data_IF_244188122680
#
_entry.id   IF_244188122680
#
_cell.length_a   1.000
_cell.length_b   1.000
_cell.length_c   1.000
_cell.angle_alpha   90.00
_cell.angle_beta   90.00
_cell.angle_gamma   90.00
#
_symmetry.space_group_name_H-M   'P 1'
#
loop_
_entity.id
_entity.type
_entity.pdbx_description
1 polymer ?
#
# COMPACT_ATOMS: atom_id res chain seq x y z
N UNK A 1 1.28 -2.61 -23.15
CA UNK A 1 0.22 -3.55 -22.34
C UNK A 1 0.22 -4.94 -23.03
N UNK A 2 0.75 -6.15 -22.66
CA UNK A 2 0.06 -7.39 -23.38
C UNK A 2 -0.94 -7.72 -22.95
N UNK A 3 -1.71 -8.90 -23.58
CA UNK A 3 -3.01 -9.13 -23.34
C UNK A 3 -3.48 -9.75 -21.57
N UNK A 4 -2.94 -9.85 -21.15
CA UNK A 4 -2.79 -10.13 -19.51
C UNK A 4 -3.17 -8.69 -18.79
N UNK A 5 -1.64 -8.06 -18.58
CA UNK A 5 -2.24 -6.66 -18.44
C UNK A 5 -3.18 -5.39 -18.77
N UNK A 6 -4.23 -5.62 -20.18
CA UNK A 6 -4.59 -5.25 -20.53
C UNK A 6 -6.41 -5.64 -19.75
N UNK A 7 -6.17 -7.28 -19.92
CA UNK A 7 -7.18 -8.41 -18.78
C UNK A 7 -7.58 -7.25 -17.70
N UNK A 8 -6.45 -7.84 -16.60
CA UNK A 8 -6.29 -7.44 -15.62
C UNK A 8 -6.41 -5.38 -15.39
N UNK A 9 -6.21 -4.92 -15.86
CA UNK A 9 -6.37 -3.11 -15.84
C UNK A 9 -8.26 -3.34 -15.90
N UNK A 10 -8.94 -3.93 -16.99
CA UNK A 10 -10.04 -4.02 -17.34
C UNK A 10 -10.98 -4.66 -16.18
N UNK A 11 -10.72 -5.93 -15.30
CA UNK A 11 -11.07 -5.98 -14.46
C UNK A 11 -11.01 -4.99 -12.80
N UNK A 12 -9.85 -4.57 -12.84
CA UNK A 12 -9.36 -3.62 -11.50
C UNK A 12 -10.52 -2.30 -11.47
N UNK A 13 -10.79 -2.08 -12.94
CA UNK A 13 -11.72 -1.30 -13.16
C UNK A 13 -13.12 -1.08 -12.61
N UNK A 14 -13.74 -2.94 -13.21
CA UNK A 14 -14.71 -3.22 -12.31
C UNK A 14 -14.48 -3.52 -11.48
N UNK A 15 -14.02 -3.84 -10.55
CA UNK A 15 -13.86 -3.86 -9.33
C UNK A 15 -13.83 -2.65 -8.04
N UNK A 16 -13.06 -1.10 -8.61
CA UNK A 16 -13.25 -0.29 -8.14
C UNK A 16 -14.83 0.56 -8.16
N UNK A 17 -15.77 0.59 -9.65
CA UNK A 17 -16.46 0.44 -9.84
C UNK A 17 -17.99 -0.36 -8.84
N UNK A 18 -17.72 -1.62 -8.19
CA UNK A 18 -18.40 -2.27 -7.59
C UNK A 18 -17.86 -1.87 -5.93
N UNK A 19 -16.64 -1.48 -5.51
CA UNK A 19 -16.74 -0.80 -4.64
C UNK A 19 -17.56 0.32 -4.22
N UNK A 20 -17.03 1.55 -5.61
CA UNK A 20 -18.14 2.92 -4.90
C UNK A 20 -19.61 2.26 -5.50
N UNK A 21 -20.23 1.17 -5.67
CA UNK A 21 -21.32 0.82 -5.58
C UNK A 21 -21.96 0.49 -4.88
N UNK A 22 -21.66 0.15 -3.58
CA UNK A 22 -21.91 -0.80 -2.39
C UNK A 22 -22.28 0.31 -1.68
N UNK A 23 -22.31 1.73 -1.58
CA UNK A 23 -22.65 2.86 -0.50
C UNK A 23 -23.14 3.63 -1.52
N UNK A 24 -23.10 4.01 -3.12
CA UNK A 24 -23.83 4.72 -4.28
C UNK A 24 -25.12 4.12 -5.06
N UNK A 25 -26.01 4.69 -5.28
CA UNK A 25 -26.99 4.23 -6.42
C UNK A 25 -26.05 4.47 -8.00
N UNK A 26 -26.56 3.80 -9.05
CA UNK A 26 -26.15 4.15 -10.37
C UNK A 26 -26.39 5.24 -10.97
N UNK A 27 -26.93 6.22 -10.65
CA UNK A 27 -27.15 7.61 -10.82
C UNK A 27 -26.25 8.14 -10.12
N UNK A 28 -25.77 8.09 -8.76
CA UNK A 28 -24.81 8.84 -8.00
C UNK A 28 -23.31 8.88 -8.34
N UNK A 29 -22.92 7.28 -8.19
CA UNK A 29 -21.89 6.92 -9.43
C UNK A 29 -21.64 7.60 -11.00
N UNK A 30 -22.58 7.95 -11.51
CA UNK A 30 -23.09 8.62 -12.84
C UNK A 30 -22.32 9.68 -12.98
N UNK A 31 -22.95 10.65 -11.42
CA UNK A 31 -22.62 11.77 -11.70
C UNK A 31 -20.80 11.84 -11.53
N UNK A 32 -20.82 11.24 -10.32
CA UNK A 32 -19.10 11.04 -10.11
C UNK A 32 -17.92 10.35 -11.33
N UNK A 33 -18.61 9.30 -11.80
CA UNK A 33 -17.40 9.07 -12.82
C UNK A 33 -17.81 9.60 -14.14
N UNK A 34 -19.06 10.26 -14.50
CA UNK A 34 -19.50 10.76 -16.34
C UNK A 34 -19.62 9.77 -17.00
N UNK A 35 -19.90 8.50 -16.03
CA UNK A 35 -20.24 7.19 -16.84
C UNK A 35 -22.47 6.85 -16.69
N UNK A 36 -22.31 6.70 -18.52
CA UNK A 36 -24.05 6.19 -17.91
C UNK A 36 -24.31 5.38 -16.96
N UNK A 37 -25.60 5.66 -16.02
CA UNK A 37 -25.82 4.15 -15.40
C UNK A 37 -25.85 3.30 -16.13
N UNK A 38 -26.35 3.14 -17.12
CA UNK A 38 -26.48 1.82 -18.02
C UNK A 38 -25.50 0.88 -18.13
N UNK A 39 -24.23 1.73 -18.65
CA UNK A 39 -23.08 1.00 -18.20
C UNK A 39 -22.09 0.74 -17.24
N UNK A 40 -22.57 1.86 -16.56
CA UNK A 40 -21.86 1.37 -15.17
C UNK A 40 -22.78 -0.14 -14.97
N UNK A 41 -24.22 -0.21 -14.84
CA UNK A 41 -24.77 -1.61 -14.75
C UNK A 41 -24.24 -2.48 -15.20
N UNK A 42 -23.89 -2.66 -16.34
CA UNK A 42 -23.18 -3.47 -17.57
C UNK A 42 -21.08 -4.02 -16.63
N UNK A 43 -20.96 -2.75 -16.33
CA UNK A 43 -19.16 -2.92 -15.63
C UNK A 43 -19.44 -3.69 -14.73
N UNK A 44 -20.38 -3.16 -13.10
CA UNK A 44 -19.97 -3.79 -12.18
C UNK A 44 -20.74 -5.39 -11.84
N UNK A 45 -21.75 -5.29 -12.50
CA UNK A 45 -22.45 -7.08 -13.13
C UNK A 45 -21.26 -7.62 -14.04
N UNK A 46 -20.15 -7.02 -14.44
CA UNK A 46 -19.33 -8.13 -15.07
C UNK A 46 -19.63 -8.91 -16.86
N UNK A 47 -20.94 -7.57 -16.92
CA UNK A 47 -21.79 -8.07 -18.37
C UNK A 47 -20.82 -7.71 -19.39
N UNK A 48 -19.60 -6.86 -19.27
CA UNK A 48 -19.15 -6.39 -20.18
C UNK A 48 -17.93 -5.68 -19.49
N UNK A 49 -16.78 -5.51 -20.05
CA UNK A 49 -15.53 -4.41 -19.26
C UNK A 49 -15.64 -3.46 -19.96
N UNK A 50 -14.57 -2.19 -19.37
CA UNK A 50 -14.44 -0.79 -19.91
C UNK A 50 -13.15 -1.19 -20.55
N UNK A 51 -13.75 -0.20 -21.90
CA UNK A 51 -12.10 -0.41 -23.21
C UNK A 51 -11.27 -0.08 -22.29
N UNK A 52 -9.70 -0.19 -22.62
CA UNK A 52 -8.76 0.14 -21.72
C UNK A 52 -8.51 1.51 -21.38
N UNK A 53 -8.50 2.56 -22.38
CA UNK A 53 -8.48 4.17 -21.68
C UNK A 53 -9.58 4.31 -20.71
N UNK A 54 -11.06 3.64 -20.69
CA UNK A 54 -11.45 3.85 -19.49
C UNK A 54 -11.17 2.99 -18.52
N UNK A 55 -10.82 2.24 -18.62
CA UNK A 55 -10.00 1.38 -17.47
C UNK A 55 -9.22 2.02 -16.76
N UNK A 56 -8.26 2.65 -17.59
CA UNK A 56 -7.34 3.44 -16.87
C UNK A 56 -8.02 4.95 -15.74
N UNK A 57 -8.72 5.18 -16.82
CA UNK A 57 -9.70 6.71 -15.86
C UNK A 57 -9.77 6.41 -15.03
N UNK A 58 -10.97 5.15 -14.49
CA UNK A 58 -11.39 4.43 -13.56
C UNK A 58 -10.39 4.15 -12.45
N UNK A 59 -9.30 3.35 -12.67
CA UNK A 59 -8.72 3.15 -11.80
C UNK A 59 -7.57 4.39 -10.89
N UNK A 60 -6.67 5.23 -12.37
CA UNK A 60 -5.60 6.13 -11.92
C UNK A 60 -6.53 7.23 -11.14
N UNK A 61 -7.68 8.28 -11.69
CA UNK A 61 -8.15 9.34 -11.29
C UNK A 61 -9.48 8.86 -10.30
N UNK A 62 -10.49 8.29 -10.96
CA UNK A 62 -11.41 8.23 -9.56
C UNK A 62 -11.22 7.26 -8.28
N UNK A 63 -10.43 5.97 -8.55
CA UNK A 63 -9.95 5.18 -7.89
C UNK A 63 -9.48 5.92 -6.78
N UNK A 64 -8.06 6.75 -6.94
CA UNK A 64 -7.53 7.29 -5.64
C UNK A 64 -8.44 8.03 -4.61
N UNK A 65 -8.75 8.64 -5.39
CA UNK A 65 -10.04 9.91 -4.38
C UNK A 65 -11.09 8.75 -3.80
N UNK A 66 -11.76 8.17 -4.51
CA UNK A 66 -12.34 7.12 -3.90
C UNK A 66 -12.28 6.37 -2.40
N UNK A 67 -10.90 5.72 -3.06
CA UNK A 67 -10.45 4.91 -1.59
C UNK A 67 -9.54 5.78 -0.63
N UNK A 68 -9.26 6.94 -0.96
CA UNK A 68 -9.15 7.90 -0.17
C UNK A 68 -10.05 8.36 1.28
N UNK A 69 -11.01 8.57 0.10
CA UNK A 69 -12.37 8.83 1.03
C UNK A 69 -13.28 7.25 1.75
N UNK A 70 -13.02 6.40 1.44
CA UNK A 70 -13.78 5.30 2.28
C UNK A 70 -12.36 4.87 2.70
N UNK A 71 -10.80 5.12 2.56
CA UNK A 71 -10.14 4.93 4.13
C UNK A 71 -10.46 6.01 5.08
N UNK A 72 -10.84 7.06 4.66
CA UNK A 72 -10.86 8.00 6.19
C UNK A 72 -12.56 7.53 6.06
N UNK A 73 -13.63 7.06 5.97
CA UNK A 73 -14.45 6.54 6.24
C UNK A 73 -14.39 5.22 7.21
N UNK A 74 -13.10 4.35 7.52
CA UNK A 74 -12.82 3.81 8.04
C UNK A 74 -12.05 3.61 9.22
N UNK A 75 -11.39 4.75 9.59
CA UNK A 75 -10.44 5.05 10.44
C UNK A 75 -10.94 5.80 11.36
N UNK A 76 -10.31 5.90 12.65
CA UNK A 76 -11.05 6.76 13.47
C UNK A 76 -9.63 7.43 13.94
N UNK A 77 -9.69 8.91 14.39
CA UNK A 77 -8.59 9.41 15.26
C UNK A 77 -9.18 9.65 16.65
N UNK A 78 -8.51 9.45 17.28
CA UNK A 78 -8.61 10.02 18.99
C UNK A 78 -7.88 11.42 19.37
N UNK A 79 -8.44 12.37 20.66
CA UNK A 79 -8.26 13.37 20.97
C UNK A 79 -6.73 13.58 21.06
N UNK A 80 -6.09 12.57 21.00
CA UNK A 80 -4.46 12.35 21.11
C UNK A 80 -3.57 12.18 19.85
N UNK A 81 -4.37 11.98 18.64
CA UNK A 81 -4.38 11.92 17.39
C UNK A 81 -3.71 10.78 16.83
N UNK A 82 -3.86 9.31 17.78
CA UNK A 82 -3.89 8.16 17.48
C UNK A 82 -5.21 7.56 16.52
N UNK A 83 -4.72 6.88 15.82
CA UNK A 83 -5.49 6.06 14.66
C UNK A 83 -5.46 4.82 14.50
N UNK A 84 -6.98 4.81 14.86
CA UNK A 84 -7.95 3.05 14.88
C UNK A 84 -8.09 2.98 13.18
N UNK A 85 -6.87 2.02 12.57
CA UNK A 85 -7.64 1.73 11.55
C UNK A 85 -7.56 0.03 10.95
N UNK A 86 -8.08 -0.22 12.24
CA UNK A 86 -8.45 -1.82 12.13
C UNK A 86 -9.30 -2.10 11.46
N UNK A 87 -10.60 -1.50 10.63
CA UNK A 87 -11.28 -2.16 9.78
C UNK A 87 -10.92 -1.84 8.42
N UNK A 88 -9.70 -0.79 8.45
CA UNK A 88 -9.05 -1.06 6.63
C UNK A 88 -8.20 -2.25 6.34
N UNK A 89 -7.02 -2.31 7.42
CA UNK A 89 -6.16 -3.16 7.23
C UNK A 89 -6.40 -4.85 7.59
N UNK A 90 -8.05 -4.89 7.98
CA UNK A 90 -8.61 -6.47 7.80
C UNK A 90 -9.60 -6.89 7.00
N UNK A 91 -9.75 -5.14 5.81
CA UNK A 91 -10.45 -5.79 4.88
C UNK A 91 -10.26 -5.73 3.64
N UNK A 92 -9.56 -7.02 3.37
CA UNK A 92 -8.61 -7.90 2.08
C UNK A 92 -9.15 -7.50 1.06
N UNK A 93 -10.91 -7.30 0.74
CA UNK A 93 -11.32 -6.51 -0.69
C UNK A 93 -10.83 -5.39 -0.94
N UNK A 94 -10.65 -4.23 -0.06
CA UNK A 94 -10.44 -3.18 -0.17
C UNK A 94 -9.13 -2.80 -0.16
N UNK A 95 -8.18 -3.91 0.69
CA UNK A 95 -6.47 -3.72 0.06
C UNK A 95 -6.13 -4.01 -1.25
N UNK A 96 -7.24 -5.10 -1.58
CA UNK A 96 -6.76 -5.85 -3.27
C UNK A 96 -7.06 -4.26 -4.36
N UNK A 97 -7.93 -3.59 -3.77
CA UNK A 97 -8.52 -2.14 -4.94
C UNK A 97 -7.19 -1.18 -4.08
N UNK A 98 -6.69 -1.42 -2.96
CA UNK A 98 -5.35 -0.08 -2.99
C UNK A 98 -4.22 -0.34 -3.55
N UNK A 99 -3.76 -1.63 -4.28
CA UNK A 99 -2.42 -2.48 -4.98
C UNK A 99 -2.55 -1.50 -6.23
N UNK A 100 -3.54 -1.97 -7.03
CA UNK A 100 -3.53 -1.28 -7.71
C UNK A 100 -3.39 -0.15 -8.84
N UNK A 101 -4.48 0.98 -7.37
CA UNK A 101 -4.09 2.33 -7.56
C UNK A 101 -2.48 3.19 -6.72
N UNK A 102 -2.17 2.43 -5.81
CA UNK A 102 -0.88 2.28 -5.70
C UNK A 102 0.43 2.60 -6.59
N UNK A 103 0.01 1.04 -7.56
CA UNK A 103 1.18 0.64 -8.71
C UNK A 103 0.85 1.44 -9.64
N UNK A 104 -0.01 2.30 -10.18
CA UNK A 104 -0.56 3.18 -11.39
C UNK A 104 -0.29 4.82 -10.60
N UNK A 105 -0.52 5.54 -9.52
CA UNK A 105 -0.49 6.11 -9.16
C UNK A 105 0.58 7.29 -8.82
N UNK A 106 1.75 6.01 -7.74
CA UNK A 106 3.12 6.63 -7.92
C UNK A 106 3.87 6.24 -8.61
N UNK A 107 4.92 6.87 -8.43
CA UNK A 107 5.99 6.66 -9.54
C UNK A 107 7.17 5.32 -9.10
N UNK A 108 6.59 4.45 -8.40
CA UNK A 108 7.01 3.46 -7.83
C UNK A 108 7.69 2.26 -8.81
N UNK A 109 8.82 2.09 -9.01
CA UNK A 109 9.49 1.11 -9.82
C UNK A 109 8.83 -0.41 -9.50
N UNK A 110 8.60 -1.36 -10.50
CA UNK A 110 8.49 -2.84 -10.08
C UNK A 110 9.38 -3.14 -8.91
N UNK A 111 8.59 -3.49 -7.63
CA UNK A 111 9.97 -4.56 -6.74
C UNK A 111 9.95 -5.89 -6.97
N UNK A 112 11.05 -6.08 -6.25
CA UNK A 112 11.44 -7.92 -6.29
C UNK A 112 11.10 -8.21 -4.71
N UNK A 113 10.73 -7.25 -4.09
CA UNK A 113 10.41 -7.34 -2.54
C UNK A 113 9.33 -6.21 -2.09
N UNK A 114 8.27 -7.01 -1.48
CA UNK A 114 7.35 -5.78 -0.61
C UNK A 114 7.79 -5.88 1.10
N UNK A 115 8.82 -4.95 1.36
CA UNK A 115 8.78 -5.41 2.65
C UNK A 115 7.99 -4.63 3.64
N UNK A 116 7.60 -4.76 5.19
CA UNK A 116 7.21 -3.98 6.08
C UNK A 116 7.24 -4.52 7.37
N UNK A 117 6.89 -3.98 8.42
CA UNK A 117 6.94 -3.72 9.68
C UNK A 117 5.99 -4.95 10.18
N UNK A 118 6.12 -6.15 11.50
CA UNK A 118 4.82 -6.99 11.95
C UNK A 118 4.01 -5.21 12.40
N UNK A 119 2.75 -6.24 12.93
CA UNK A 119 2.12 -6.42 12.16
C UNK A 119 1.04 -6.63 11.24
N UNK A 120 0.41 -4.78 11.66
CA UNK A 120 -0.80 -4.69 10.77
C UNK A 120 -0.71 -4.88 9.44
N UNK A 121 0.95 -3.40 8.88
CA UNK A 121 0.84 -3.83 7.46
C UNK A 121 1.69 -5.06 6.76
N UNK A 122 1.20 -5.82 7.94
CA UNK A 122 1.44 -7.36 6.33
C UNK A 122 0.30 -7.67 5.39
N UNK A 123 -0.94 -7.32 5.86
CA UNK A 123 -1.80 -7.44 4.80
C UNK A 123 -2.41 -6.58 4.16
N UNK A 124 -1.76 -5.28 4.09
CA UNK A 124 -1.59 -4.39 2.38
C UNK A 124 0.24 -5.19 1.76
N UNK A 125 1.00 -5.35 2.65
CA UNK A 125 2.13 -5.69 2.18
C UNK A 125 1.90 -7.24 1.32
N UNK A 126 1.15 -7.99 1.55
CA UNK A 126 0.92 -9.24 1.16
C UNK A 126 0.01 -8.89 -0.47
N UNK A 127 -0.86 -7.79 -0.34
CA UNK A 127 -1.70 -7.38 -1.71
C UNK A 127 -1.09 -6.72 -2.65
N UNK A 128 0.06 -5.63 -2.23
CA UNK A 128 0.69 -5.42 -3.48
C UNK A 128 1.71 -6.44 -3.28
N UNK A 129 2.26 -7.36 -3.16
CA UNK A 129 3.22 -8.32 -3.48
C UNK A 129 2.70 -9.16 -4.26
N UNK A 130 1.15 -9.38 -4.51
CA UNK A 130 0.64 -10.66 -5.13
C UNK A 130 0.08 -9.78 -6.02
N UNK A 131 -0.15 -8.46 -6.45
CA UNK A 131 -0.39 -7.33 -7.28
C UNK A 131 1.11 -7.59 -8.22
N UNK A 132 2.07 -7.16 -7.74
CA UNK A 132 3.32 -7.28 -8.30
C UNK A 132 3.95 -8.44 -8.94
N UNK A 133 3.38 -9.64 -8.05
CA UNK A 133 3.29 -10.71 -8.18
C UNK A 133 5.23 -11.27 -7.95
N UNK A 134 5.27 -10.77 -6.72
CA UNK A 134 6.80 -10.61 -6.04
C UNK A 134 6.35 -11.26 -4.56
N UNK A 135 7.73 -10.84 -3.75
CA UNK A 135 7.64 -12.00 -2.93
C UNK A 135 7.71 -10.66 -1.29
N UNK A 136 6.40 -11.15 -0.45
CA UNK A 136 6.48 -10.46 0.37
C UNK A 136 7.57 -10.91 1.90
N UNK A 137 8.12 -9.82 2.28
CA UNK A 137 8.87 -10.04 3.62
C UNK A 137 8.63 -8.73 4.73
N UNK A 138 8.58 -9.16 5.92
CA UNK A 138 8.10 -8.68 6.92
C UNK A 138 9.11 -8.93 8.42
N UNK A 139 9.72 -8.03 8.59
CA UNK A 139 10.28 -7.64 9.83
C UNK A 139 9.84 -7.68 11.14
N UNK A 140 10.22 -8.31 12.28
CA UNK A 140 9.64 -8.83 13.46
C UNK A 140 10.43 -8.67 14.44
N UNK A 141 9.99 -7.99 15.63
CA UNK A 141 10.26 -7.63 17.61
C UNK A 141 11.45 -8.94 17.92
N UNK A 142 10.79 -9.90 16.99
CA UNK A 142 11.89 -11.17 17.54
C UNK A 142 12.26 -12.12 16.73
N UNK A 143 13.56 -13.10 17.02
CA UNK A 143 13.55 -14.22 16.10
C UNK A 143 12.75 -15.11 16.38
N UNK A 144 12.74 -15.92 15.24
CA UNK A 144 12.56 -17.25 15.08
C UNK A 144 13.57 -18.40 15.77
N UNK A 145 13.63 -19.48 16.80
CA UNK A 145 14.51 -19.95 16.62
C UNK A 145 15.34 -21.20 15.99
N UNK A 146 14.14 -21.08 14.87
CA UNK A 146 15.15 -22.19 13.57
C UNK A 146 15.12 -21.39 12.31
N UNK A 147 15.66 -20.14 12.82
CA UNK A 147 16.12 -19.61 11.83
C UNK A 147 17.57 -18.87 12.21
N UNK A 148 18.95 -19.24 11.42
CA UNK A 148 20.23 -18.98 11.79
C UNK A 148 20.73 -17.50 11.51
N UNK A 149 20.47 -16.99 10.81
CA UNK A 149 20.88 -15.71 10.57
C UNK A 149 19.93 -14.64 10.30
N UNK A 150 20.25 -13.24 10.45
CA UNK A 150 19.43 -12.06 10.66
C UNK A 150 20.26 -10.97 10.18
N UNK A 151 19.35 -9.86 9.58
CA UNK A 151 19.70 -8.61 9.07
C UNK A 151 19.08 -7.88 10.80
N UNK A 152 19.53 -6.82 11.26
CA UNK A 152 19.06 -6.41 12.62
C UNK A 152 19.12 -5.07 12.29
N UNK A 153 18.24 -4.01 12.45
CA UNK A 153 18.16 -2.48 12.32
C UNK A 153 17.44 -2.16 13.96
N UNK A 154 18.49 -1.67 14.29
CA UNK A 154 18.06 -0.94 15.78
C UNK A 154 18.33 0.66 15.55
N UNK A 155 16.73 1.57 16.86
CA UNK A 155 17.07 2.35 16.99
C UNK A 155 16.33 3.05 18.33
N UNK A 156 17.59 3.78 19.10
CA UNK A 156 17.64 4.18 20.33
C UNK A 156 16.33 5.48 20.60
N UNK A 157 14.78 5.40 21.00
CA UNK A 157 14.26 6.56 21.14
C UNK A 157 13.97 7.68 21.99
N UNK A 158 13.82 8.78 22.04
CA UNK A 158 14.50 10.08 22.93
C UNK A 158 13.51 9.00 24.29
N UNK A 159 13.18 8.00 24.43
CA UNK A 159 12.46 7.27 25.91
C UNK A 159 13.32 6.60 26.47
N UNK A 160 14.41 5.96 26.17
CA UNK A 160 15.10 5.35 26.17
C UNK A 160 15.20 4.02 25.96
N UNK A 161 14.21 3.55 25.09
CA UNK A 161 13.22 2.42 25.09
C UNK A 161 14.10 2.17 23.68
N UNK A 162 14.97 0.64 23.69
CA UNK A 162 15.44 0.51 22.13
C UNK A 162 14.28 -0.26 21.14
N UNK A 163 14.28 0.25 19.87
CA UNK A 163 13.07 -0.46 19.23
C UNK A 163 14.28 -0.99 18.18
N UNK A 164 13.98 -2.41 17.91
CA UNK A 164 14.55 -3.29 16.86
C UNK A 164 14.14 -4.22 16.29
N UNK A 165 14.06 -4.64 14.69
CA UNK A 165 13.55 -5.61 14.11
C UNK A 165 14.28 -6.37 13.09
N UNK A 166 13.71 -7.81 13.01
CA UNK A 166 14.65 -8.74 12.74
C UNK A 166 14.20 -9.03 11.52
N UNK A 167 15.20 -9.20 10.29
CA UNK A 167 14.96 -9.95 8.75
C UNK A 167 15.75 -11.16 9.15
N UNK A 168 15.07 -12.55 8.37
CA UNK A 168 15.99 -13.61 7.90
C UNK A 168 16.85 -12.96 6.87
N UNK A 169 17.89 -12.99 6.98
CA UNK A 169 18.92 -12.75 5.60
C UNK A 169 18.53 -13.26 4.61
N UNK A 170 18.01 -14.48 4.14
CA UNK A 170 17.10 -14.97 3.11
C UNK A 170 16.25 -13.97 2.27
N UNK A 171 15.42 -13.32 3.35
CA UNK A 171 14.16 -12.19 2.46
C UNK A 171 14.38 -11.53 1.79
N UNK A 172 15.69 -10.60 1.86
CA UNK A 172 16.12 -9.71 0.53
C UNK A 172 17.64 -9.94 0.21
N UNK A 173 17.85 -10.07 -1.26
CA UNK A 173 19.08 -10.54 -1.90
C UNK A 173 19.92 -9.13 -2.45
N UNK A 174 21.13 -8.97 -2.40
CA UNK A 174 22.23 -7.89 -2.84
C UNK A 174 21.52 -7.23 -4.40
N UNK A 175 21.08 -6.52 -4.60
CA UNK A 175 20.55 -5.61 -5.82
C UNK A 175 19.25 -5.66 -6.15
N UNK A 176 18.62 -6.06 -5.01
CA UNK A 176 17.06 -6.43 -5.60
C UNK A 176 16.91 -4.96 -5.10
N UNK A 177 15.82 -5.05 -5.82
CA UNK A 177 14.58 -4.07 -5.50
C UNK A 177 13.30 -3.88 -4.68
N UNK A 178 13.99 -2.73 -3.18
CA UNK A 178 12.43 -2.62 -2.67
C UNK A 178 11.36 -2.18 -2.34
N UNK A 179 10.19 -2.41 -2.09
CA UNK A 179 9.14 -1.23 -2.03
C UNK A 179 9.27 -1.81 -0.18
N UNK A 180 9.28 -0.52 0.47
CA UNK A 180 9.12 -0.46 1.76
C UNK A 180 7.12 0.43 1.86
N UNK A 181 6.59 -1.25 2.80
CA UNK A 181 4.95 -0.23 3.18
C UNK A 181 4.99 -0.21 4.51
N UNK A 182 3.43 0.29 4.72
CA UNK A 182 3.26 0.37 6.63
C UNK A 182 1.72 0.77 5.93
N UNK A 183 1.03 0.26 7.09
CA UNK A 183 -0.38 0.68 7.43
C UNK A 183 -0.26 2.11 8.10
N UNK A 184 0.26 2.65 8.76
CA UNK A 184 0.73 3.70 9.51
C UNK A 184 1.93 4.47 9.26
N UNK A 185 1.87 5.45 9.10
CA UNK A 185 3.20 6.49 9.14
C UNK A 185 3.20 7.52 10.08
N UNK A 186 3.57 7.70 11.62
CA UNK A 186 3.77 8.91 12.15
C UNK A 186 4.75 9.68 12.51
N UNK A 187 5.82 9.53 13.65
CA UNK A 187 7.24 9.37 13.85
C UNK A 187 8.33 9.22 12.37
N UNK A 188 8.08 8.56 11.43
CA UNK A 188 8.51 7.40 10.99
C UNK A 188 9.61 6.67 11.12
N UNK A 189 9.63 6.48 12.34
CA UNK A 189 10.81 5.43 12.93
C UNK A 189 11.32 3.79 12.49
N UNK A 190 9.54 3.75 12.06
CA UNK A 190 9.68 2.21 11.93
C UNK A 190 10.27 2.36 10.28
N UNK A 191 9.87 3.21 9.83
CA UNK A 191 10.50 3.56 8.21
C UNK A 191 12.40 3.54 8.30
N UNK A 192 12.36 4.05 9.44
CA UNK A 192 14.06 4.45 9.15
C UNK A 192 14.27 2.92 9.48
N UNK A 193 14.11 1.75 10.24
CA UNK A 193 14.83 0.83 10.10
C UNK A 193 14.42 -0.13 9.53
N UNK A 194 13.50 0.25 8.44
CA UNK A 194 12.92 -0.89 7.46
C UNK A 194 13.98 -0.44 6.81
N UNK A 195 14.40 1.01 6.18
CA UNK A 195 15.10 1.11 5.05
C UNK A 195 16.59 0.90 5.51
N UNK A 196 17.07 0.71 6.90
CA UNK A 196 18.33 0.58 7.34
C UNK A 196 18.65 -1.00 7.13
N UNK A 197 17.63 -1.53 7.22
CA UNK A 197 17.37 -3.09 7.09
C UNK A 197 17.48 -3.48 5.41
N UNK A 198 17.04 -2.40 4.20
CA UNK A 198 17.24 -2.74 2.76
C UNK A 198 18.76 -2.03 2.48
N UNK A 199 19.08 -1.23 3.51
CA UNK A 199 20.67 -0.52 3.04
C UNK A 199 21.50 -2.27 3.78
N UNK A 200 21.13 -2.53 4.72
CA UNK A 200 22.26 -3.26 4.90
C UNK A 200 22.24 -5.00 4.30
N UNK A 201 21.46 -4.74 3.46
CA UNK A 201 21.01 -6.10 2.74
C UNK A 201 21.58 -5.47 1.28
N UNK A 202 22.56 -4.45 0.91
CA UNK A 202 23.09 -3.86 -0.40
C UNK A 202 22.19 -4.40 -1.30
N UNK A 203 21.04 -3.92 -0.99
CA UNK A 203 19.72 -3.85 -1.80
C UNK A 203 19.01 -2.05 -2.25
N UNK A 204 18.47 -1.88 -3.19
CA UNK A 204 17.59 -0.56 -3.59
C UNK A 204 16.29 -0.65 -3.11
N UNK A 205 16.32 0.83 -2.88
CA UNK A 205 14.54 0.91 -2.35
C UNK A 205 13.82 1.43 -3.48
N UNK A 206 12.96 0.99 -4.09
CA UNK A 206 11.67 1.22 -4.97
C UNK A 206 11.13 2.52 -4.85
N UNK A 207 10.99 2.64 -3.11
CA UNK A 207 9.69 3.60 -2.47
C UNK A 207 9.40 3.08 -1.12
N UNK A 208 8.60 4.24 -0.69
CA UNK A 208 7.90 3.84 0.67
C UNK A 208 6.35 4.14 0.44
N UNK A 209 5.78 3.62 1.06
CA UNK A 209 4.13 3.89 0.86
C UNK A 209 3.67 3.38 2.27
N UNK A 210 2.98 4.27 2.24
CA UNK A 210 1.77 4.08 3.82
C UNK A 210 0.92 4.29 3.03
N UNK A 211 -0.61 3.26 4.09
CA UNK A 211 -1.79 3.74 4.33
C UNK A 211 -2.24 4.77 4.67
N UNK A 212 -1.71 5.62 5.32
CA UNK A 212 -2.17 6.44 6.38
C UNK A 212 -0.98 7.54 6.82
N UNK A 213 -1.02 8.53 6.52
CA UNK A 213 0.02 9.39 7.22
C UNK A 213 -0.65 10.18 8.23
N UNK A 214 -0.04 9.59 9.51
CA UNK A 214 -0.49 10.85 10.57
C UNK A 214 0.65 11.77 10.51
N UNK A 215 -0.48 13.13 9.65
CA UNK A 215 1.15 14.25 9.76
C UNK A 215 2.06 14.17 8.77
N UNK A 216 3.17 15.04 8.76
CA UNK A 216 3.97 15.13 8.02
C UNK A 216 5.56 14.85 8.05
N UNK A 217 5.50 14.69 9.43
CA UNK A 217 7.01 14.27 10.10
C UNK A 217 7.21 13.03 9.98
N UNK A 218 6.57 12.14 10.31
CA UNK A 218 7.18 10.64 9.60
C UNK A 218 7.77 10.70 7.95
N UNK A 219 6.89 11.28 6.78
CA UNK A 219 6.92 11.45 5.71
C UNK A 219 8.15 12.22 5.31
N UNK A 220 8.47 13.58 6.23
CA UNK A 220 9.76 13.70 5.73
C UNK A 220 11.05 13.17 6.59
N UNK A 221 10.92 12.16 7.51
CA UNK A 221 11.91 11.65 8.01
C UNK A 221 12.37 10.84 6.91
N UNK A 222 11.11 10.06 6.38
CA UNK A 222 11.51 8.64 5.36
C UNK A 222 12.21 9.52 4.11
N UNK A 223 12.05 10.83 3.65
CA UNK A 223 12.56 11.77 2.75
C UNK A 223 13.69 11.58 2.95
N UNK A 224 14.58 11.99 4.24
CA UNK A 224 15.62 12.31 4.86
C UNK A 224 16.49 11.27 4.76
N UNK A 225 16.08 9.87 4.61
CA UNK A 225 16.71 8.48 4.42
C UNK A 225 16.49 7.67 2.71
N UNK A 226 15.94 8.39 1.93
CA UNK A 226 15.98 7.82 0.76
C UNK A 226 15.94 9.07 -0.68
N UNK A 227 16.21 8.40 -1.89
CA UNK A 227 15.78 9.36 -3.01
C UNK A 227 14.61 8.72 -3.65
N UNK A 228 13.97 7.89 -3.30
CA UNK A 228 13.23 6.57 -4.06
C UNK A 228 11.54 7.75 -3.51
N UNK A 229 10.57 7.40 -4.21
CA UNK A 229 9.32 8.08 -4.30
C UNK A 229 9.00 8.11 -3.46
N UNK A 230 8.20 8.38 -1.93
CA UNK A 230 7.25 8.19 -0.92
C UNK A 230 5.98 8.64 -1.28
N UNK A 231 4.84 7.93 -0.55
CA UNK A 231 3.56 8.27 -0.46
C UNK A 231 2.70 8.07 0.47
N UNK A 232 1.40 8.14 0.50
CA UNK A 232 0.40 7.65 1.60
C UNK A 232 -0.90 8.28 0.54
N UNK A 233 -1.82 7.14 0.83
CA UNK A 233 -2.83 7.03 0.28
C UNK A 233 -3.43 8.25 0.87
N UNK A 234 -3.89 8.38 2.24
CA UNK A 234 -4.62 9.44 2.97
C UNK A 234 -3.30 10.40 3.88
N UNK A 235 -3.95 11.78 4.24
CA UNK A 235 -3.16 12.48 5.46
C UNK A 235 -4.02 12.63 6.33
N UNK A 236 -4.01 12.06 7.99
CA UNK A 236 -4.61 12.91 8.72
C UNK A 236 -3.98 13.84 9.61
#
# INVERSE_FOLDING_TARGET
>A
MNRAEKAALQLRAVDVLRMLKETRTYDELAETTELPAGDLNRYVNGHVLPGTERAREVVEDLGREALGQELEARIRVDDEGYVDNSSAVFDQPFLDLVAPVVANGFEFDRPDVVLTAATDGITLAASLASYYGTRCAYAKKRKETAVEEFIEARERLQSGIELTYYLPESAIEEGESVLVVDDLIRSGETQELLLDIVETADADVAGVFALIAAGEDGIERARGRTDAPIGALTTV
#
